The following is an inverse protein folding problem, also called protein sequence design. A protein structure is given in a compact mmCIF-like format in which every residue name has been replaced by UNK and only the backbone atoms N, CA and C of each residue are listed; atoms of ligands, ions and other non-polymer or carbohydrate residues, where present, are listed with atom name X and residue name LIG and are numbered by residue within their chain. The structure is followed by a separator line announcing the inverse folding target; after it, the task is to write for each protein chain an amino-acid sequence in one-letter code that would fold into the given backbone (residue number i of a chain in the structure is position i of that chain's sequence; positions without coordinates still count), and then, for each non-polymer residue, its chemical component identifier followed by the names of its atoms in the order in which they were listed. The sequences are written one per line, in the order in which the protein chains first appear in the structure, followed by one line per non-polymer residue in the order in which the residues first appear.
data_IF_026956412313
#
_entry.id   IF_026956412313
#
_cell.length_a   1.000
_cell.length_b   1.000
_cell.length_c   1.000
_cell.angle_alpha   90.00
_cell.angle_beta   90.00
_cell.angle_gamma   90.00
#
_symmetry.space_group_name_H-M   'P 1'
#
loop_
_entity.id
_entity.type
_entity.pdbx_description
1 polymer ?
#
# COMPACT_ATOMS: atom_id res chain seq x y z
N UNK A 1 61.49 24.87 6.47
CA UNK A 1 60.36 24.00 7.07
C UNK A 1 58.89 24.67 6.27
N UNK A 2 58.33 24.35 5.20
CA UNK A 2 57.27 24.90 4.23
C UNK A 2 56.08 23.75 4.92
N UNK A 3 55.44 23.86 5.58
CA UNK A 3 54.14 23.34 6.14
C UNK A 3 53.50 23.62 4.80
N UNK A 4 52.93 22.66 3.86
CA UNK A 4 51.44 22.66 3.09
C UNK A 4 50.13 22.14 3.86
N UNK A 5 49.38 23.46 4.47
CA UNK A 5 47.71 22.79 4.49
C UNK A 5 47.48 22.22 3.31
N UNK A 6 46.94 21.10 3.26
CA UNK A 6 46.17 20.25 2.38
C UNK A 6 44.63 20.66 3.02
N UNK A 7 43.75 21.11 1.88
CA UNK A 7 42.30 21.50 2.32
C UNK A 7 42.11 20.40 2.02
N UNK A 8 41.09 19.14 3.06
CA UNK A 8 40.42 18.34 3.07
C UNK A 8 39.15 19.23 2.45
N UNK A 9 38.77 19.18 1.72
CA UNK A 9 37.23 19.14 0.63
C UNK A 9 36.40 18.07 1.61
N UNK A 10 35.82 18.16 2.23
CA UNK A 10 34.55 17.07 2.49
C UNK A 10 33.34 17.40 1.61
N UNK A 11 33.29 16.43 1.01
CA UNK A 11 32.26 16.23 -0.09
C UNK A 11 30.91 15.94 0.87
N UNK A 12 30.56 16.76 0.73
CA UNK A 12 29.13 16.93 1.68
C UNK A 12 27.81 16.18 0.95
N UNK A 13 27.75 14.38 1.55
CA UNK A 13 27.08 13.81 0.64
C UNK A 13 25.40 14.41 1.60
N UNK A 14 25.00 15.38 0.91
CA UNK A 14 23.34 16.13 0.76
C UNK A 14 22.32 14.56 1.03
N UNK A 15 21.37 14.72 1.84
CA UNK A 15 20.17 13.28 1.96
C UNK A 15 19.32 14.12 1.28
N UNK A 16 19.26 14.53 0.40
CA UNK A 16 18.33 15.62 -0.55
C UNK A 16 17.42 14.54 -1.53
N UNK A 17 17.98 13.63 -1.69
CA UNK A 17 16.96 12.34 -2.73
C UNK A 17 15.59 11.35 -1.46
N UNK A 18 16.01 11.79 -0.06
CA UNK A 18 14.93 10.38 0.29
C UNK A 18 13.64 10.90 0.56
N UNK A 19 13.68 12.80 0.57
CA UNK A 19 12.09 12.95 0.74
C UNK A 19 11.25 13.35 -0.94
N UNK A 20 11.50 12.64 -1.96
CA UNK A 20 11.20 12.71 -3.49
C UNK A 20 9.76 12.48 -3.37
N UNK A 21 9.60 10.60 -3.06
CA UNK A 21 8.64 10.04 -2.99
C UNK A 21 7.28 10.72 -2.63
N UNK A 22 7.48 10.91 -1.08
CA UNK A 22 6.41 11.75 -0.11
C UNK A 22 5.81 12.99 -0.37
N UNK A 23 6.59 13.75 -1.16
CA UNK A 23 6.90 15.18 -1.62
C UNK A 23 5.92 14.97 -2.91
N UNK A 24 6.44 14.31 -4.00
CA UNK A 24 5.36 14.13 -5.45
C UNK A 24 4.62 13.10 -4.95
N UNK A 25 3.98 12.35 -4.30
CA UNK A 25 2.60 11.96 -3.81
C UNK A 25 1.94 13.13 -3.53
N UNK A 26 2.53 13.66 -2.44
CA UNK A 26 1.49 15.25 -1.61
C UNK A 26 1.45 16.23 -2.54
N UNK A 27 2.27 16.18 -3.81
CA UNK A 27 1.94 17.41 -4.44
C UNK A 27 1.04 16.71 -5.52
N UNK A 28 0.59 15.84 -6.31
CA UNK A 28 -0.02 14.96 -6.60
C UNK A 28 -1.12 15.01 -6.14
N UNK A 29 -1.50 14.60 -4.83
CA UNK A 29 -2.56 15.05 -4.20
C UNK A 29 -3.08 13.28 -3.75
N UNK A 30 -2.59 12.42 -4.74
CA UNK A 30 -3.39 11.24 -4.98
C UNK A 30 -2.57 9.79 -4.75
N UNK A 31 -3.21 8.86 -3.95
CA UNK A 31 -1.95 7.87 -3.57
C UNK A 31 -2.18 6.67 -4.54
N UNK A 32 -1.53 5.83 -5.42
CA UNK A 32 -1.88 5.32 -6.82
C UNK A 32 -1.78 3.72 -6.08
N UNK A 33 -2.51 2.88 -6.14
CA UNK A 33 -2.37 1.50 -5.50
C UNK A 33 -2.89 0.88 -6.22
N UNK A 34 -2.08 -0.16 -6.30
CA UNK A 34 -2.23 -1.30 -7.58
C UNK A 34 -3.20 -2.32 -6.32
N UNK A 35 -3.84 -2.91 -7.19
CA UNK A 35 -5.34 -3.80 -6.82
C UNK A 35 -5.48 -5.37 -7.81
N UNK A 36 -5.74 -6.08 -7.80
CA UNK A 36 -6.07 -7.37 -8.46
C UNK A 36 -7.40 -7.37 -8.30
N UNK A 37 -8.03 -7.10 -9.87
CA UNK A 37 -9.27 -7.20 -9.52
C UNK A 37 -10.54 -8.75 -10.19
N UNK A 38 -9.52 -9.69 -9.40
CA UNK A 38 -10.13 -10.84 -9.66
C UNK A 38 -10.19 -11.88 -7.88
N UNK A 39 -9.90 -10.79 -7.17
CA UNK A 39 -9.34 -11.59 -6.46
C UNK A 39 -10.53 -11.58 -4.60
N UNK A 40 -11.74 -11.73 -4.86
CA UNK A 40 -12.55 -11.42 -3.67
C UNK A 40 -12.65 -12.47 -2.57
N UNK A 41 -12.92 -12.09 -1.37
CA UNK A 41 -13.33 -10.59 -1.33
C UNK A 41 -12.22 -9.73 -1.15
N UNK A 42 -10.93 -9.55 -1.27
CA UNK A 42 -10.44 -8.61 -1.50
C UNK A 42 -10.47 -7.30 -2.24
N UNK A 43 -10.20 -7.81 -3.67
CA UNK A 43 -10.45 -6.77 -4.28
C UNK A 43 -11.12 -7.58 -5.50
N UNK A 44 -12.27 -6.97 -6.16
CA UNK A 44 -13.02 -8.04 -7.14
C UNK A 44 -14.00 -6.70 -7.79
N UNK A 45 -14.32 -6.85 -9.03
CA UNK A 45 -15.62 -6.37 -9.85
C UNK A 45 -16.96 -6.59 -9.49
N UNK A 46 -17.62 -5.31 -9.01
CA UNK A 46 -19.10 -5.94 -8.91
C UNK A 46 -19.94 -4.54 -9.56
N UNK A 47 -20.77 -5.02 -10.51
CA UNK A 47 -22.00 -4.04 -11.75
C UNK A 47 -20.58 -2.82 -12.84
N UNK A 48 -18.83 -3.49 -12.67
CA UNK A 48 -18.09 -2.69 -13.33
C UNK A 48 -17.45 -2.13 -12.70
N UNK A 49 -17.67 -1.58 -11.24
CA UNK A 49 -16.60 -1.44 -10.13
C UNK A 49 -15.94 -2.08 -9.45
N UNK A 50 -14.55 -1.62 -9.04
CA UNK A 50 -14.09 -2.41 -8.02
C UNK A 50 -14.58 -2.20 -6.76
N UNK A 51 -14.69 -2.75 -6.12
CA UNK A 51 -15.05 -3.36 -4.41
C UNK A 51 -14.19 -4.60 -3.77
N UNK A 52 -14.49 -4.28 -2.38
CA UNK A 52 -13.74 -5.05 -1.77
C UNK A 52 -12.94 -4.94 -0.68
N UNK A 53 -12.41 -5.92 0.76
CA UNK A 53 -11.70 -5.04 1.25
C UNK A 53 -10.49 -4.45 1.22
N UNK A 54 -9.75 -4.42 -0.12
CA UNK A 54 -8.68 -3.62 -0.24
C UNK A 54 -8.81 -2.40 -0.99
N UNK A 55 -10.46 -2.16 -1.57
CA UNK A 55 -10.84 -1.08 -1.93
C UNK A 55 -11.17 0.26 -0.85
N UNK A 56 -11.72 -0.69 0.35
CA UNK A 56 -12.25 0.34 1.28
C UNK A 56 -11.06 0.45 2.45
N UNK A 57 -10.39 -0.41 2.29
CA UNK A 57 -9.10 -0.16 3.35
C UNK A 57 -8.17 0.79 2.24
N UNK A 58 -7.75 0.78 1.31
CA UNK A 58 -7.04 1.52 0.49
C UNK A 58 -7.30 2.93 0.68
N UNK A 59 -8.90 3.53 0.48
CA UNK A 59 -9.41 4.52 0.68
C UNK A 59 -9.45 5.25 1.96
N UNK A 60 -9.09 4.77 2.61
CA UNK A 60 -9.28 4.46 4.38
C UNK A 60 -7.79 5.47 4.31
N UNK A 61 -6.83 4.19 4.11
CA UNK A 61 -5.44 4.48 4.36
C UNK A 61 -5.04 6.08 3.49
N UNK A 62 -5.71 6.17 2.21
CA UNK A 62 -5.64 7.44 1.26
C UNK A 62 -5.49 8.33 2.16
N UNK A 63 -7.07 8.34 2.87
CA UNK A 63 -7.05 9.51 4.00
C UNK A 63 -6.87 9.87 5.13
N UNK A 64 -5.80 8.92 6.06
CA UNK A 64 -5.26 9.00 7.01
C UNK A 64 -3.97 9.58 6.44
N UNK A 65 -3.70 9.70 4.98
CA UNK A 65 -2.18 10.68 4.63
C UNK A 65 -2.83 12.24 4.30
N UNK A 66 -4.11 12.06 3.94
CA UNK A 66 -4.44 13.64 3.13
C UNK A 66 -4.84 13.46 1.65
N UNK A 67 -4.75 11.64 1.03
CA UNK A 67 -4.79 11.82 -0.28
C UNK A 67 -6.12 11.38 -0.92
N UNK A 68 -6.32 11.61 -2.09
CA UNK A 68 -7.27 10.35 -3.14
C UNK A 68 -6.72 9.41 -3.05
N UNK A 69 -7.21 8.16 -3.20
CA UNK A 69 -6.88 6.80 -3.48
C UNK A 69 -7.03 6.67 -5.07
N UNK A 70 -6.08 6.47 -6.06
CA UNK A 70 -6.34 6.25 -7.31
C UNK A 70 -6.01 4.56 -7.27
N UNK A 71 -6.86 3.67 -7.79
CA UNK A 71 -6.62 2.58 -7.91
C UNK A 71 -6.37 1.91 -9.36
N UNK A 72 -5.46 1.24 -9.34
CA UNK A 72 -4.49 1.10 -10.81
C UNK A 72 -4.81 -0.63 -10.57
N UNK A 73 -5.83 -1.35 -11.51
CA UNK A 73 -6.06 -2.67 -11.36
C UNK A 73 -4.48 -3.16 -12.28
N UNK A 74 -4.20 -4.26 -11.94
CA UNK A 74 -2.99 -5.05 -12.18
C UNK A 74 -2.91 -6.92 -12.03
N UNK A 75 -2.25 -7.29 -12.70
CA UNK A 75 -1.91 -8.78 -12.41
C UNK A 75 -0.98 -9.10 -11.29
N UNK A 76 -1.68 -10.24 -10.88
CA UNK A 76 -0.84 -10.80 -10.02
C UNK A 76 0.66 -11.18 -9.95
N UNK A 77 1.29 -11.36 -11.49
CA UNK A 77 2.43 -11.42 -11.97
C UNK A 77 3.82 -9.83 -12.05
N UNK A 78 2.46 -8.74 -12.52
CA UNK A 78 3.31 -7.47 -12.54
C UNK A 78 3.13 -6.64 -11.37
N UNK A 79 2.20 -6.74 -9.98
CA UNK A 79 2.09 -6.28 -8.85
C UNK A 79 3.55 -5.80 -8.36
N UNK A 80 4.23 -6.85 -7.90
CA UNK A 80 5.49 -6.34 -7.75
C UNK A 80 6.53 -5.83 -8.28
N UNK A 81 6.90 -5.92 -9.74
CA UNK A 81 7.52 -5.33 -10.52
C UNK A 81 7.19 -3.98 -11.05
N UNK A 82 5.54 -3.67 -10.42
CA UNK A 82 5.23 -2.26 -10.73
C UNK A 82 5.15 -1.30 -9.55
N UNK A 83 5.41 -1.85 -8.67
CA UNK A 83 5.84 -1.46 -7.36
C UNK A 83 7.30 -0.86 -7.26
N UNK A 84 8.08 -1.80 -7.29
CA UNK A 84 9.82 -1.45 -7.84
C UNK A 84 9.97 -0.32 -8.83
N UNK A 85 9.29 -0.50 -9.88
CA UNK A 85 9.43 0.42 -11.18
C UNK A 85 8.53 2.16 -11.05
N UNK A 86 7.84 1.81 -9.86
CA UNK A 86 7.20 3.08 -9.43
C UNK A 86 5.64 3.61 -10.54
N UNK A 87 5.54 2.13 -11.04
CA UNK A 87 4.28 2.89 -11.90
C UNK A 87 3.29 2.86 -11.16
N UNK A 88 2.78 2.08 -10.06
CA UNK A 88 2.19 2.80 -8.36
C UNK A 88 2.90 2.76 -7.25
N UNK A 89 2.53 3.97 -6.14
CA UNK A 89 3.30 3.91 -4.79
C UNK A 89 3.29 2.88 -4.02
N UNK A 90 1.96 1.51 -3.91
CA UNK A 90 1.84 0.96 -3.42
C UNK A 90 0.83 -0.30 -3.81
N UNK A 91 1.34 -1.26 -3.42
CA UNK A 91 0.24 -2.56 -3.37
C UNK A 91 -0.35 -2.98 -2.41
N UNK A 92 -1.63 -3.55 -2.78
CA UNK A 92 -2.57 -3.77 -1.73
C UNK A 92 -2.63 -5.60 -2.54
N UNK A 93 -2.22 -6.87 -1.43
CA UNK A 93 -2.34 -7.69 -2.01
C UNK A 93 -2.72 -8.65 -0.74
N UNK A 94 -3.54 -10.02 -1.39
CA UNK A 94 -4.03 -11.11 -0.58
C UNK A 94 -2.91 -11.31 0.53
N UNK A 95 -3.30 -11.55 1.71
CA UNK A 95 -2.25 -12.35 2.48
C UNK A 95 -1.61 -13.31 1.90
N UNK A 96 -1.31 -14.32 0.82
CA UNK A 96 -0.88 -15.58 0.70
C UNK A 96 0.28 -14.59 -0.60
N UNK A 97 0.18 -13.35 -0.97
CA UNK A 97 0.91 -13.41 -1.39
C UNK A 97 1.58 -11.86 -1.62
N UNK A 98 1.42 -11.73 0.01
CA UNK A 98 2.11 -10.33 0.66
C UNK A 98 3.78 -11.05 0.40
N UNK A 99 4.38 -10.14 -0.21
CA UNK A 99 5.91 -9.62 -0.16
C UNK A 99 6.50 -10.17 1.02
N UNK A 100 7.97 -10.25 1.24
CA UNK A 100 8.69 -10.23 2.24
C UNK A 100 9.59 -9.15 1.97
N UNK A 101 10.16 -8.62 2.80
CA UNK A 101 11.04 -7.62 2.96
C UNK A 101 12.54 -7.69 2.54
N UNK A 102 12.74 -8.51 2.11
CA UNK A 102 14.15 -8.99 1.42
C UNK A 102 14.32 -8.87 -0.28
N UNK A 103 13.18 -8.29 -1.02
CA UNK A 103 12.89 -7.55 -1.62
C UNK A 103 13.81 -6.52 -2.63
N UNK A 104 13.58 -6.46 -3.88
CA UNK A 104 13.65 -4.55 -4.23
C UNK A 104 13.34 -3.89 -4.29
N UNK A 105 12.27 -3.76 -2.90
CA UNK A 105 11.33 -2.72 -2.41
C UNK A 105 10.91 -2.73 -0.65
N UNK A 106 10.36 -1.75 -0.17
CA UNK A 106 10.83 -2.12 1.42
C UNK A 106 9.19 -2.72 1.38
N UNK A 107 8.73 -2.43 2.79
CA UNK A 107 7.41 -3.20 2.91
C UNK A 107 7.16 -2.23 4.53
N UNK A 108 5.45 -2.17 4.95
CA UNK A 108 5.28 -1.31 6.04
C UNK A 108 5.54 -2.26 7.20
N UNK A 109 5.01 -2.34 7.97
CA UNK A 109 4.84 -2.44 9.33
C UNK A 109 3.74 -3.64 9.34
N UNK A 110 3.43 -4.95 9.87
CA UNK A 110 2.13 -5.67 9.69
C UNK A 110 0.85 -5.07 10.43
N UNK A 111 0.03 -5.51 9.56
CA UNK A 111 -1.47 -4.82 9.70
C UNK A 111 -2.36 -5.72 9.97
N UNK A 112 -3.21 -6.05 11.08
CA UNK A 112 -4.28 -6.74 10.76
C UNK A 112 -4.31 -8.01 11.38
N UNK A 113 -5.44 -8.88 11.34
CA UNK A 113 -5.58 -10.77 11.82
C UNK A 113 -4.48 -10.83 11.15
N UNK A 114 -4.73 -10.80 9.96
CA UNK A 114 -3.84 -11.55 8.63
C UNK A 114 -2.28 -10.97 8.61
N UNK A 115 -1.94 -10.53 9.42
CA UNK A 115 -0.44 -10.14 9.26
C UNK A 115 0.09 -9.36 7.83
N UNK A 116 -1.05 -8.57 7.39
CA UNK A 116 -0.64 -8.15 5.90
C UNK A 116 0.54 -7.01 5.92
N UNK A 117 1.16 -6.75 4.79
CA UNK A 117 2.36 -5.94 4.41
C UNK A 117 1.95 -4.81 3.13
N UNK A 118 2.38 -3.80 3.37
CA UNK A 118 2.27 -2.50 1.99
C UNK A 118 3.80 -2.54 1.51
N UNK A 119 3.66 -3.27 0.57
CA UNK A 119 5.02 -2.71 -0.30
C UNK A 119 5.10 -1.43 -1.11
N UNK A 120 6.31 -0.64 -1.14
CA UNK A 120 6.50 0.39 -1.58
C UNK A 120 7.90 0.97 -2.25
N UNK A 121 8.50 1.56 -3.24
CA UNK A 121 9.55 1.70 -3.60
C UNK A 121 10.83 1.71 -2.41
N UNK A 122 11.74 0.76 -2.99
CA UNK A 122 13.04 1.25 -1.86
C UNK A 122 13.89 2.63 -1.43
N UNK A 123 14.32 2.58 -0.76
CA UNK A 123 15.15 3.62 0.31
C UNK A 123 13.67 4.93 0.82
N UNK A 124 12.81 4.94 1.41
CA UNK A 124 11.70 5.51 1.61
C UNK A 124 11.08 5.84 2.28
N UNK A 125 12.44 6.36 3.79
CA UNK A 125 12.15 6.37 5.30
C UNK A 125 11.12 6.99 5.56
N UNK A 126 10.76 8.38 4.54
CA UNK A 126 9.80 9.45 5.38
C UNK A 126 8.45 9.27 4.84
N UNK A 127 8.33 8.10 3.92
CA UNK A 127 7.37 7.68 3.04
C UNK A 127 6.56 6.90 3.84
N UNK A 128 7.78 5.42 4.39
CA UNK A 128 7.65 4.24 5.19
C UNK A 128 7.00 4.73 7.10
N UNK A 129 7.55 5.69 7.37
CA UNK A 129 6.88 6.30 8.77
C UNK A 129 5.85 6.99 8.49
N UNK A 130 5.09 7.66 7.40
CA UNK A 130 4.15 7.68 6.91
C UNK A 130 2.74 6.89 7.19
N UNK A 131 2.96 5.91 5.95
CA UNK A 131 2.23 4.38 5.76
C UNK A 131 1.99 3.75 7.37
N UNK A 132 3.34 3.82 8.10
CA UNK A 132 3.04 2.90 9.07
C UNK A 132 2.53 3.92 10.38
N UNK A 133 2.06 5.26 10.14
CA UNK A 133 1.62 5.97 11.27
C UNK A 133 -0.05 5.93 10.86
N UNK A 134 -0.29 6.39 9.53
CA UNK A 134 -1.59 6.14 8.98
C UNK A 134 -2.22 4.42 9.34
N UNK A 135 -1.16 3.37 9.04
CA UNK A 135 -1.74 2.08 9.27
C UNK A 135 -2.33 2.20 11.20
N UNK A 136 -1.19 2.67 12.25
CA UNK A 136 -1.73 2.59 13.07
C UNK A 136 -2.92 3.73 13.66
N UNK A 137 -2.89 4.47 12.63
CA UNK A 137 -4.46 5.15 13.35
C UNK A 137 -5.43 4.52 12.37
N UNK A 138 -5.40 3.78 11.72
CA UNK A 138 -6.88 3.16 11.34
C UNK A 138 -6.46 1.87 12.64
N UNK A 139 -5.74 1.35 13.11
CA UNK A 139 -5.86 0.15 13.67
C UNK A 139 -6.21 1.18 15.45
N UNK A 140 -5.81 1.87 15.69
CA UNK A 140 -6.54 2.66 16.53
C UNK A 140 -7.89 3.18 17.01
N UNK A 141 -8.47 3.84 15.64
CA UNK A 141 -9.36 3.68 15.19
C UNK A 141 -11.04 2.57 15.15
N UNK A 142 -9.72 1.86 15.10
CA UNK A 142 -10.94 0.00 15.26
C UNK A 142 -11.23 0.23 13.75
N UNK A 143 -10.71 0.94 12.94
CA UNK A 143 -11.62 0.81 11.65
C UNK A 143 -10.69 -0.21 10.69
N UNK A 144 -9.83 -0.95 11.21
CA UNK A 144 -9.14 -2.05 10.23
C UNK A 144 -10.07 -3.02 10.89
N UNK A 145 -10.46 -3.60 12.38
CA UNK A 145 -11.19 -4.50 12.75
C UNK A 145 -12.38 -4.44 11.86
N UNK A 146 -13.33 -3.08 11.74
CA UNK A 146 -14.63 -3.17 11.16
C UNK A 146 -14.54 -3.69 9.88
N UNK A 147 -13.25 -3.33 8.89
CA UNK A 147 -13.14 -3.90 7.58
C UNK A 147 -13.14 -5.34 7.50
N UNK A 148 -11.83 -5.88 8.47
CA UNK A 148 -11.68 -7.80 8.30
C UNK A 148 -13.02 -8.02 8.94
N UNK A 149 -13.84 -7.77 9.49
CA UNK A 149 -15.21 -8.23 10.32
C UNK A 149 -16.48 -8.24 9.20
N UNK A 150 -16.52 -6.80 8.22
CA UNK A 150 -17.35 -7.00 7.06
C UNK A 150 -16.91 -7.60 6.29
N UNK A 151 -15.74 -7.76 6.01
CA UNK A 151 -15.32 -8.82 4.26
C UNK A 151 -14.80 -10.33 5.08
N UNK A 152 -14.36 -10.53 6.38
CA UNK A 152 -13.72 -11.86 7.11
C UNK A 152 -14.59 -12.83 7.28
N UNK A 153 -15.75 -12.34 8.46
CA UNK A 153 -16.84 -12.99 9.53
C UNK A 153 -17.46 -13.80 8.17
N UNK A 154 -17.84 -13.84 6.95
CA UNK A 154 -18.88 -14.65 6.69
C UNK A 154 -17.74 -16.01 5.98
N UNK A 155 -16.70 -15.83 5.55
CA UNK A 155 -15.68 -16.36 5.48
C UNK A 155 -15.36 -17.72 6.76
N UNK A 156 -15.28 -17.38 7.62
CA UNK A 156 -14.83 -17.58 8.56
C UNK A 156 -16.35 -18.98 9.47
N UNK A 157 -17.64 -18.29 9.03
CA UNK A 157 -18.66 -18.72 9.33
C UNK A 157 -19.31 -19.58 8.35
N UNK A 158 -18.87 -19.89 7.18
CA UNK A 158 -19.69 -20.64 6.51
C UNK A 158 -20.31 -19.80 5.45
N UNK A 159 -21.11 -18.93 5.67
CA UNK A 159 -21.57 -17.86 5.57
C UNK A 159 -21.16 -17.16 4.06
N UNK A 160 -22.17 -16.91 3.21
CA UNK A 160 -21.38 -15.96 1.64
C UNK A 160 -21.21 -14.62 2.34
N UNK A 161 -19.92 -14.60 1.89
CA UNK A 161 -19.32 -13.53 1.60
C UNK A 161 -20.22 -12.04 1.10
N UNK A 162 -20.17 -11.05 1.49
CA UNK A 162 -20.78 -9.53 0.78
C UNK A 162 -20.35 -9.91 -0.57
N UNK A 163 -18.74 -10.61 -1.33
CA UNK A 163 -19.37 -10.48 -2.60
C UNK A 163 -20.18 -12.03 -2.91
N UNK A 164 -19.97 -13.27 -2.65
CA UNK A 164 -21.42 -14.20 -2.70
C UNK A 164 -22.75 -13.43 -2.99
N UNK A 165 -23.12 -12.13 -2.64
CA UNK A 165 -24.29 -12.03 -1.95
C UNK A 165 -24.46 -10.55 -3.40
N UNK A 166 -23.36 -10.70 -4.23
CA UNK A 166 -23.45 -9.65 -5.34
C UNK A 166 -24.29 -10.47 -6.46
N UNK A 167 -25.31 -9.38 -7.15
CA UNK A 167 -25.49 -10.08 -8.23
C UNK A 167 -24.83 -10.32 -9.48
N UNK A 168 -24.59 -11.95 -10.21
CA UNK A 168 -24.01 -11.81 -11.16
C UNK A 168 -23.45 -11.05 -11.91
N UNK A 169 -22.80 -10.51 -12.57
CA UNK A 169 -23.06 -9.68 -13.83
C UNK A 169 -23.47 -10.51 -14.96
N UNK A 170 -24.32 -9.43 -15.44
CA UNK A 170 -25.36 -9.70 -16.76
C UNK A 170 -24.29 -10.01 -17.73
N UNK A 171 -24.17 -10.96 -18.63
CA UNK A 171 -23.52 -11.77 -19.60
C UNK A 171 -23.68 -10.09 -21.06
#
# INVERSE_FOLDING_TARGET
MRSTIGVLLAVLITPLAQAELIDEIADRGELRIAVQPDNAPYSFKKDERLTGFEIEFGQDLARELDLRAEFVETTAAEVLPGVESGKYDIALTPSSESPKADGPFDVSQAFGEKKLVIPFQKDNPAFESAVNNALQRLKDSGRTAELEQKWFKAMQAGEPTPAALAPAPAH
#
